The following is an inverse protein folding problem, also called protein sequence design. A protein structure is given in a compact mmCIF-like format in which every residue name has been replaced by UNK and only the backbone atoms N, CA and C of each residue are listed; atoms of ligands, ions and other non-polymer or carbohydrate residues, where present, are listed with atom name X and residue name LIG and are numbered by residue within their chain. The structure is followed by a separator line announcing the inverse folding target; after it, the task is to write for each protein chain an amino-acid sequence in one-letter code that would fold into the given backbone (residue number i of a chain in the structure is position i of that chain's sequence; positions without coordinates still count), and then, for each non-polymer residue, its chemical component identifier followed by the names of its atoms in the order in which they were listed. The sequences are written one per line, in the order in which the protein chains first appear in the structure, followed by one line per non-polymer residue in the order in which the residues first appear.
data_IF_222112223927
#
_entry.id   IF_222112223927
#
_cell.length_a   1.000
_cell.length_b   1.000
_cell.length_c   1.000
_cell.angle_alpha   90.00
_cell.angle_beta   90.00
_cell.angle_gamma   90.00
#
_symmetry.space_group_name_H-M   'P 1'
#
loop_
_entity.id
_entity.type
_entity.pdbx_description
1 polymer ?
#
# COMPACT_ATOMS: atom_id res chain seq x y z
N UNK A 1 10.44 -13.42 -25.55
CA UNK A 1 8.86 -14.58 -24.60
C UNK A 1 9.83 -14.57 -23.46
N UNK A 2 9.36 -13.62 -22.53
CA UNK A 2 9.29 -13.55 -20.74
C UNK A 2 7.73 -12.90 -20.36
N UNK A 3 6.77 -13.97 -20.06
CA UNK A 3 6.06 -13.26 -19.38
C UNK A 3 6.32 -12.59 -17.82
N UNK A 4 6.34 -11.12 -17.77
CA UNK A 4 6.10 -10.71 -16.12
C UNK A 4 4.74 -10.26 -15.95
N UNK A 5 4.52 -11.62 -15.03
CA UNK A 5 3.04 -11.76 -14.65
C UNK A 5 2.59 -10.66 -13.51
N UNK A 6 1.67 -10.34 -13.39
CA UNK A 6 1.13 -9.08 -12.51
C UNK A 6 0.35 -9.56 -11.44
N UNK A 7 0.17 -9.23 -9.94
CA UNK A 7 -0.11 -9.79 -9.08
C UNK A 7 -1.64 -10.20 -9.48
N UNK A 8 -2.70 -8.90 -10.04
CA UNK A 8 -4.07 -9.32 -10.94
C UNK A 8 -4.47 -10.33 -11.89
N UNK A 9 -2.96 -10.67 -12.44
CA UNK A 9 -2.95 -11.27 -13.61
C UNK A 9 -2.27 -12.98 -13.87
N UNK A 10 -1.81 -12.94 -12.46
CA UNK A 10 -1.57 -14.30 -11.74
C UNK A 10 -2.82 -14.66 -11.14
N UNK A 11 -3.84 -14.12 -10.19
CA UNK A 11 -4.76 -14.40 -10.51
C UNK A 11 -5.94 -14.52 -11.56
N UNK A 12 -5.48 -14.21 -12.24
CA UNK A 12 -6.61 -14.01 -13.77
C UNK A 12 -7.53 -13.17 -13.78
N UNK A 13 -7.30 -11.73 -12.99
CA UNK A 13 -8.44 -11.13 -12.21
C UNK A 13 -7.97 -9.10 -13.23
N UNK A 14 -9.55 -9.30 -13.60
CA UNK A 14 -9.53 -7.63 -14.55
C UNK A 14 -8.73 -6.53 -12.95
N UNK A 15 -8.12 -5.47 -13.90
CA UNK A 15 -8.21 -4.10 -12.67
C UNK A 15 -8.88 -4.29 -12.48
N UNK A 16 -9.14 -3.56 -11.13
CA UNK A 16 -10.20 -3.43 -10.44
C UNK A 16 -10.60 -1.30 -10.56
N UNK A 17 -11.95 -1.18 -10.65
CA UNK A 17 -12.26 0.27 -11.18
C UNK A 17 -12.53 0.63 -10.06
N UNK A 18 -11.73 1.78 -10.02
CA UNK A 18 -12.15 2.73 -8.91
C UNK A 18 -13.57 3.30 -8.87
N UNK A 19 -13.89 3.60 -7.51
CA UNK A 19 -15.49 3.61 -6.97
C UNK A 19 -16.25 5.21 -7.59
N UNK A 20 -15.13 5.73 -8.37
CA UNK A 20 -15.15 7.44 -8.95
C UNK A 20 -15.33 7.32 -10.20
N UNK A 21 -15.33 5.70 -11.04
CA UNK A 21 -15.26 5.98 -12.23
C UNK A 21 -16.94 5.22 -12.69
N UNK A 22 -17.26 6.91 -13.31
CA UNK A 22 -18.50 6.89 -13.63
C UNK A 22 -19.01 5.95 -14.95
N UNK A 23 -18.07 5.99 -16.29
CA UNK A 23 -18.46 5.32 -17.38
C UNK A 23 -17.40 4.59 -17.42
N UNK A 24 -18.32 2.94 -17.74
CA UNK A 24 -16.95 1.86 -18.08
C UNK A 24 -16.45 1.32 -16.73
N UNK A 25 -17.22 1.55 -15.89
CA UNK A 25 -16.78 0.87 -14.82
C UNK A 25 -16.87 -0.66 -14.71
N UNK A 26 -16.46 -1.50 -13.98
CA UNK A 26 -16.86 -2.87 -13.86
C UNK A 26 -16.52 -3.47 -12.58
N UNK A 27 -17.93 -3.35 -11.79
CA UNK A 27 -17.38 -3.59 -9.85
C UNK A 27 -17.56 -5.44 -9.79
N UNK A 28 -17.92 -6.03 -10.86
CA UNK A 28 -18.27 -7.73 -10.97
C UNK A 28 -16.96 -8.05 -9.30
N UNK A 29 -15.69 -7.82 -10.06
CA UNK A 29 -14.61 -8.20 -9.37
C UNK A 29 -14.22 -7.30 -8.26
N UNK A 30 -14.39 -6.40 -8.05
CA UNK A 30 -14.37 -5.65 -6.60
C UNK A 30 -13.97 -4.06 -7.30
N UNK A 31 -13.72 -3.55 -6.30
CA UNK A 31 -14.02 -2.39 -6.49
C UNK A 31 -12.88 -1.35 -5.59
N UNK A 32 -11.89 -0.76 -5.94
CA UNK A 32 -10.75 0.29 -5.61
C UNK A 32 -11.37 1.65 -4.59
N UNK A 33 -11.48 1.78 -3.41
CA UNK A 33 -11.59 2.68 -3.30
C UNK A 33 -10.25 3.87 -2.93
N UNK A 34 -9.20 3.48 -2.79
CA UNK A 34 -7.67 3.71 -2.49
C UNK A 34 -7.77 5.27 -3.16
N UNK A 35 -7.15 5.88 -2.17
CA UNK A 35 -6.67 7.18 -2.99
C UNK A 35 -5.29 7.38 -2.83
N UNK A 36 -4.77 7.81 -3.55
CA UNK A 36 -3.20 8.49 -3.48
C UNK A 36 -2.90 9.58 -2.79
N UNK A 37 -2.16 9.86 -1.56
CA UNK A 37 -1.72 10.46 -1.16
C UNK A 37 -2.59 10.73 0.72
N UNK A 38 -3.42 9.77 0.63
CA UNK A 38 -3.99 9.62 1.62
C UNK A 38 -3.81 9.11 2.76
N UNK A 39 -4.57 9.74 4.19
CA UNK A 39 -4.03 9.38 5.88
C UNK A 39 -4.71 9.15 6.43
N UNK A 40 -4.40 8.48 7.24
CA UNK A 40 -5.62 7.96 8.76
C UNK A 40 -6.13 9.19 9.33
N UNK A 41 -5.55 10.16 8.79
CA UNK A 41 -5.38 11.54 10.26
C UNK A 41 -5.48 13.13 9.71
N UNK A 42 -6.20 14.04 9.44
CA UNK A 42 -7.39 14.16 10.20
C UNK A 42 -8.44 13.24 9.70
N UNK A 43 -9.44 13.00 10.46
CA UNK A 43 -10.44 11.80 9.83
C UNK A 43 -11.54 13.00 9.07
N UNK A 44 -11.30 13.96 9.34
CA UNK A 44 -12.41 15.11 8.31
C UNK A 44 -12.11 15.68 7.17
N UNK A 45 -10.71 15.16 6.53
CA UNK A 45 -10.15 15.41 5.32
C UNK A 45 -10.76 14.73 4.52
N UNK A 46 -11.12 15.13 3.24
CA UNK A 46 -11.25 14.36 2.36
C UNK A 46 -10.57 13.73 1.77
N UNK A 47 -10.71 12.55 1.45
CA UNK A 47 -10.39 11.25 1.13
C UNK A 47 -9.43 10.72 1.79
N UNK A 48 -9.52 11.05 3.91
CA UNK A 48 -8.88 10.41 4.48
C UNK A 48 -9.22 8.59 4.60
N UNK A 49 -8.52 8.00 5.42
CA UNK A 49 -9.37 6.34 5.61
C UNK A 49 -10.52 6.19 5.73
N UNK A 50 -11.50 7.45 6.91
CA UNK A 50 -12.83 7.40 7.21
C UNK A 50 -13.29 7.52 6.37
N UNK A 51 -12.59 8.40 5.28
CA UNK A 51 -13.80 8.52 4.65
C UNK A 51 -13.88 7.73 3.36
N UNK A 52 -12.90 7.15 2.37
CA UNK A 52 -13.35 5.21 1.84
C UNK A 52 -13.91 4.79 2.68
N UNK A 53 -14.11 4.87 4.19
CA UNK A 53 -14.75 3.47 4.14
C UNK A 53 -16.12 4.08 4.96
N UNK A 54 -16.75 5.37 4.41
CA UNK A 54 -18.11 5.54 4.17
C UNK A 54 -18.47 5.55 3.00
N UNK A 55 -17.55 5.92 2.08
CA UNK A 55 -17.49 6.12 0.59
C UNK A 55 -18.19 3.97 0.39
N UNK A 56 -17.43 3.04 0.82
CA UNK A 56 -17.89 2.07 0.63
C UNK A 56 -18.83 1.55 1.12
N UNK A 57 -19.25 2.06 2.63
CA UNK A 57 -20.77 1.67 3.02
C UNK A 57 -22.05 2.60 2.31
N UNK A 58 -21.61 3.52 1.75
CA UNK A 58 -22.82 4.13 0.40
C UNK A 58 -21.99 3.02 -0.69
N UNK A 59 -21.52 2.75 -1.26
CA UNK A 59 -21.77 1.79 -2.38
C UNK A 59 -22.34 0.62 -1.82
N UNK A 60 -22.33 -0.08 -0.88
CA UNK A 60 -22.54 -1.57 0.02
C UNK A 60 -24.41 -1.42 -0.05
N UNK A 61 -24.71 0.04 0.74
CA UNK A 61 -25.70 -0.02 0.85
C UNK A 61 -26.88 0.82 -0.09
N UNK A 62 -26.41 1.05 -1.44
CA UNK A 62 -26.69 1.76 -3.02
C UNK A 62 -26.71 0.11 -3.78
N UNK A 63 -25.60 -0.66 -3.92
CA UNK A 63 -25.55 -2.20 -3.89
C UNK A 63 -26.66 -2.88 -3.78
N UNK A 64 -27.20 -3.17 -2.34
CA UNK A 64 -28.29 -4.05 -1.67
C UNK A 64 -29.27 -3.71 -2.17
N UNK A 65 -29.54 -1.74 -1.99
CA UNK A 65 -30.87 -1.26 -2.33
C UNK A 65 -31.30 -1.51 -3.56
N UNK A 66 -30.45 -1.78 -4.94
CA UNK A 66 -31.01 -2.25 -6.24
C UNK A 66 -31.33 -3.47 -6.17
N UNK A 67 -30.69 -4.32 -5.51
CA UNK A 67 -30.95 -5.73 -5.76
C UNK A 67 -32.56 -5.95 -4.95
N UNK A 68 -32.77 -5.19 -3.77
CA UNK A 68 -34.26 -5.22 -2.98
C UNK A 68 -35.55 -4.92 -4.10
N UNK A 69 -35.26 -3.52 -4.85
CA UNK A 69 -35.75 -3.27 -5.89
C UNK A 69 -35.77 -4.20 -7.34
N UNK A 70 -35.24 -5.43 -7.28
CA UNK A 70 -35.24 -6.54 -8.44
C UNK A 70 -34.30 -5.87 -9.82
N UNK A 71 -33.34 -5.00 -9.17
CA UNK A 71 -32.42 -4.41 -10.44
C UNK A 71 -31.01 -4.69 -10.31
N UNK A 72 -30.58 -4.90 -11.35
CA UNK A 72 -28.80 -5.62 -11.55
C UNK A 72 -28.27 -4.55 -10.56
N UNK A 73 -27.28 -5.46 -10.00
CA UNK A 73 -26.44 -4.79 -8.94
C UNK A 73 -25.31 -5.41 -9.36
N UNK A 74 -23.85 -4.35 -8.89
CA UNK A 74 -22.46 -5.22 -9.43
C UNK A 74 -21.90 -6.47 -8.17
N UNK A 75 -22.41 -5.99 -6.78
CA UNK A 75 -22.27 -6.92 -5.62
C UNK A 75 -23.25 -7.12 -4.64
N UNK A 76 -23.68 -8.60 -4.43
CA UNK A 76 -24.56 -8.92 -4.22
C UNK A 76 -24.04 -9.16 -2.09
N UNK A 77 -25.11 -9.25 -1.05
CA UNK A 77 -24.65 -9.48 0.01
C UNK A 77 -23.35 -10.39 0.42
N UNK A 78 -23.71 -11.51 -0.53
CA UNK A 78 -22.80 -13.11 -0.49
C UNK A 78 -20.95 -12.42 -0.75
N UNK A 79 -21.01 -11.78 -1.67
CA UNK A 79 -19.95 -10.86 -2.60
C UNK A 79 -19.42 -10.34 -1.54
N UNK A 80 -19.83 -9.16 -0.73
CA UNK A 80 -19.63 -8.39 0.37
C UNK A 80 -19.34 -9.34 1.58
N UNK A 81 -19.66 -10.47 1.98
CA UNK A 81 -19.19 -11.26 2.79
C UNK A 81 -17.95 -11.78 2.84
N UNK A 82 -18.25 -12.24 1.10
CA UNK A 82 -17.04 -13.09 0.82
C UNK A 82 -15.38 -12.42 0.50
N UNK A 83 -15.98 -11.10 -0.09
CA UNK A 83 -14.56 -10.22 -0.51
C UNK A 83 -13.85 -10.17 0.43
N UNK A 84 -12.86 -9.74 -0.40
CA UNK A 84 -10.87 -9.91 0.29
C UNK A 84 -10.84 -8.48 0.42
N UNK A 85 -10.76 -7.85 1.55
CA UNK A 85 -10.40 -6.12 2.04
C UNK A 85 -9.44 -6.01 2.06
N UNK A 86 -8.28 -5.53 1.20
CA UNK A 86 -6.84 -5.09 1.31
C UNK A 86 -6.87 -3.41 1.92
N UNK A 87 -5.88 -3.42 2.57
CA UNK A 87 -5.58 -2.20 3.11
C UNK A 87 -4.41 -1.72 3.53
N UNK A 88 -3.97 -0.68 2.58
CA UNK A 88 -2.79 -0.37 2.46
C UNK A 88 -2.67 1.60 3.00
N UNK A 89 -2.47 1.47 4.07
CA UNK A 89 -2.77 2.71 4.87
C UNK A 89 -1.55 2.93 5.82
N UNK A 90 -1.22 4.85 5.69
CA UNK A 90 -0.88 4.87 8.00
C UNK A 90 0.79 5.41 6.83
N UNK A 91 1.14 5.02 5.62
CA UNK A 91 2.59 5.02 5.14
C UNK A 91 2.81 6.78 4.61
N UNK A 92 1.57 7.18 4.30
CA UNK A 92 1.33 8.94 3.99
C UNK A 92 1.79 9.78 5.61
N UNK A 93 1.13 9.51 6.69
CA UNK A 93 1.16 9.58 8.06
C UNK A 93 2.79 9.80 8.05
N UNK A 94 2.94 8.34 8.39
CA UNK A 94 4.76 8.18 9.12
C UNK A 94 5.43 9.32 8.04
N UNK A 95 5.33 9.06 6.87
CA UNK A 95 5.91 10.24 5.63
C UNK A 95 6.03 11.49 6.17
N UNK A 96 4.58 11.78 6.45
CA UNK A 96 4.57 13.57 6.62
C UNK A 96 5.37 13.63 8.03
N UNK A 97 4.82 12.79 9.33
CA UNK A 97 5.65 12.73 10.50
C UNK A 97 6.90 12.92 10.22
N UNK A 98 7.58 12.34 9.26
CA UNK A 98 9.34 12.03 9.26
C UNK A 98 9.88 13.43 8.84
N UNK A 99 8.59 14.35 7.85
CA UNK A 99 9.27 15.20 7.11
C UNK A 99 9.75 16.23 8.40
N UNK A 100 8.79 16.50 9.72
CA UNK A 100 8.71 17.89 10.39
C UNK A 100 8.75 17.31 11.72
N UNK A 101 9.49 16.07 12.35
CA UNK A 101 9.48 15.52 13.79
C UNK A 101 10.64 14.83 14.00
N UNK A 102 11.10 14.70 14.96
CA UNK A 102 12.75 13.91 15.50
C UNK A 102 11.86 12.72 15.66
N UNK A 103 12.54 11.42 15.63
CA UNK A 103 11.96 10.02 15.63
C UNK A 103 11.33 9.54 16.75
N UNK A 104 11.54 9.94 17.67
CA UNK A 104 10.80 9.86 19.17
C UNK A 104 9.30 10.46 19.17
N UNK A 105 8.99 11.90 18.67
CA UNK A 105 7.88 12.59 18.47
C UNK A 105 6.81 11.78 17.27
N UNK A 106 8.00 11.31 16.36
CA UNK A 106 7.17 10.46 15.50
C UNK A 106 6.31 9.10 16.20
N UNK A 107 7.07 8.45 16.76
CA UNK A 107 6.86 7.08 17.20
C UNK A 107 5.72 7.57 18.10
N UNK A 108 5.88 8.27 19.24
CA UNK A 108 4.78 8.75 20.06
C UNK A 108 3.19 9.55 19.24
N UNK A 109 3.34 9.43 18.02
CA UNK A 109 2.14 9.53 17.02
C UNK A 109 1.27 8.44 16.64
N UNK A 110 2.33 7.56 16.47
CA UNK A 110 1.30 6.04 16.07
C UNK A 110 0.18 5.81 16.57
N UNK A 111 -0.25 5.70 17.75
CA UNK A 111 -1.84 5.52 18.82
C UNK A 111 -2.46 5.91 18.01
N UNK A 112 -3.10 7.53 17.54
CA UNK A 112 -4.07 8.00 17.32
C UNK A 112 -4.51 7.56 15.64
N UNK A 113 -2.70 6.70 14.69
CA UNK A 113 -2.85 6.48 13.58
C UNK A 113 -4.09 5.20 13.19
N UNK A 114 -3.46 4.14 14.26
CA UNK A 114 -3.47 3.07 14.39
C UNK A 114 -5.22 2.89 15.08
N UNK A 115 -5.59 3.64 15.96
CA UNK A 115 -6.54 3.75 16.41
C UNK A 115 -7.85 4.05 15.22
N UNK A 116 -7.51 4.77 14.05
CA UNK A 116 -8.30 4.53 13.19
C UNK A 116 -8.54 3.72 11.85
N UNK A 117 -7.34 2.83 12.41
CA UNK A 117 -7.22 1.91 11.44
C UNK A 117 -8.02 0.79 11.77
N UNK A 118 -7.97 0.46 13.20
CA UNK A 118 -8.82 0.09 13.84
C UNK A 118 -10.28 0.03 13.92
N UNK A 119 -10.63 1.20 13.84
CA UNK A 119 -11.81 1.60 13.73
C UNK A 119 -12.21 1.62 12.67
N UNK A 120 -11.82 1.59 11.28
CA UNK A 120 -12.16 1.42 9.88
C UNK A 120 -12.51 -0.41 9.74
N UNK A 121 -11.38 -0.92 10.15
CA UNK A 121 -11.26 -2.42 10.05
C UNK A 121 -12.71 -2.74 11.20
N UNK A 122 -13.01 -2.62 12.31
CA UNK A 122 -14.16 -2.77 12.60
C UNK A 122 -15.24 -2.53 12.46
N UNK A 123 -15.18 -1.07 11.45
CA UNK A 123 -16.64 -0.98 10.88
C UNK A 123 -16.97 -1.70 9.85
N UNK A 124 -16.16 -2.08 9.42
CA UNK A 124 -16.45 -3.10 8.01
C UNK A 124 -16.84 -4.10 8.49
N UNK A 125 -16.31 -4.92 9.33
CA UNK A 125 -16.59 -6.03 10.14
C UNK A 125 -17.82 -5.67 10.88
N UNK A 126 -18.61 -5.28 10.94
CA UNK A 126 -19.43 -4.95 11.90
C UNK A 126 -20.88 -4.89 10.96
N UNK A 127 -20.43 -4.14 9.41
CA UNK A 127 -21.10 -4.44 8.07
C UNK A 127 -21.15 -5.92 7.48
N UNK A 128 -20.44 -6.75 8.17
CA UNK A 128 -20.51 -7.96 7.46
C UNK A 128 -19.51 -8.12 6.54
N UNK A 129 -17.76 -7.42 6.32
CA UNK A 129 -17.22 -8.11 5.97
C UNK A 129 -16.21 -9.17 6.79
N UNK A 130 -15.63 -10.17 6.04
CA UNK A 130 -15.13 -11.43 6.96
C UNK A 130 -13.51 -11.75 6.66
N UNK A 131 -12.74 -10.93 5.17
CA UNK A 131 -11.84 -11.31 5.13
C UNK A 131 -10.89 -10.02 4.81
N UNK A 132 -9.72 -9.45 5.92
CA UNK A 132 -8.94 -8.70 5.90
C UNK A 132 -7.22 -9.04 5.75
N UNK A 133 -6.79 -7.83 4.31
CA UNK A 133 -5.24 -7.98 3.91
C UNK A 133 -5.12 -6.99 4.26
N UNK A 134 -4.04 -6.34 5.42
CA UNK A 134 -3.69 -5.28 6.19
C UNK A 134 -2.06 -5.59 5.62
N UNK A 135 -2.05 -4.36 4.94
CA UNK A 135 -0.46 -3.99 4.63
C UNK A 135 0.00 -3.00 5.72
N UNK A 136 1.37 -3.50 5.94
CA UNK A 136 2.40 -2.61 6.53
C UNK A 136 3.12 -1.61 5.94
N UNK A 137 3.43 -0.44 6.33
CA UNK A 137 4.37 -0.07 6.06
C UNK A 137 5.93 -0.44 5.02
N UNK A 138 6.16 0.41 3.52
CA UNK A 138 7.08 0.21 3.41
C UNK A 138 8.64 0.51 3.95
N UNK A 139 9.59 0.16 3.29
CA UNK A 139 10.92 0.32 3.25
C UNK A 139 11.23 2.23 3.04
N UNK A 140 11.04 3.31 3.63
CA UNK A 140 10.89 4.29 3.60
C UNK A 140 11.54 5.35 3.33
N UNK A 141 12.43 4.97 4.36
CA UNK A 141 14.16 5.08 4.12
C UNK A 141 14.78 4.95 2.68
N UNK A 142 14.34 4.39 1.94
CA UNK A 142 15.06 3.71 0.73
C UNK A 142 14.07 4.57 -0.20
N UNK A 143 13.68 5.33 -0.48
CA UNK A 143 12.89 6.12 -1.28
C UNK A 143 13.83 7.71 -1.70
N UNK A 144 13.96 7.13 -3.15
CA UNK A 144 14.37 8.77 -3.37
C UNK A 144 14.28 9.95 -3.24
N UNK A 145 12.72 9.83 -3.16
CA UNK A 145 12.30 11.57 -2.49
C UNK A 145 13.03 11.90 -1.22
N UNK A 146 13.65 10.72 -0.11
CA UNK A 146 13.71 11.23 0.75
C UNK A 146 15.64 10.97 1.19
N UNK A 147 15.98 10.42 0.21
CA UNK A 147 17.54 10.25 -0.49
C UNK A 147 17.90 11.77 -1.10
N UNK A 148 17.15 12.07 -1.98
CA UNK A 148 17.02 13.35 -2.08
C UNK A 148 17.55 14.79 -1.24
N UNK A 149 17.03 14.80 -0.11
CA UNK A 149 16.86 15.69 0.52
C UNK A 149 18.29 15.89 1.28
N UNK A 150 19.11 17.57 1.10
CA UNK A 150 19.89 17.72 1.51
C UNK A 150 20.35 17.45 3.21
N UNK A 151 21.38 17.21 3.59
CA UNK A 151 21.73 16.55 4.51
C UNK A 151 23.48 16.68 4.93
N UNK A 152 23.56 16.45 6.43
CA UNK A 152 24.64 17.22 6.58
C UNK A 152 25.78 16.49 6.42
N UNK A 153 25.81 14.90 6.28
CA UNK A 153 26.63 14.42 6.16
C UNK A 153 25.67 12.36 6.03
N UNK A 154 26.69 11.64 5.78
CA UNK A 154 25.21 10.24 5.56
C UNK A 154 25.57 9.49 6.77
N UNK A 155 25.99 9.96 7.73
CA UNK A 155 25.87 9.09 8.90
C UNK A 155 24.66 8.09 9.44
N UNK A 156 23.44 8.19 8.47
CA UNK A 156 22.07 7.34 8.96
C UNK A 156 22.03 6.96 7.76
N UNK A 157 22.83 6.80 7.19
CA UNK A 157 22.77 5.38 5.81
C UNK A 157 22.93 4.33 6.56
N UNK A 158 22.10 3.59 6.02
CA UNK A 158 22.93 2.11 6.20
C UNK A 158 23.46 1.31 5.11
N UNK A 159 24.09 0.31 5.17
CA UNK A 159 24.60 -0.27 4.49
C UNK A 159 24.17 -0.52 2.56
N UNK A 160 23.03 -0.38 2.72
CA UNK A 160 22.46 -0.54 1.42
C UNK A 160 22.42 1.33 1.13
N UNK A 161 22.64 1.88 1.24
CA UNK A 161 22.68 3.60 1.38
C UNK A 161 20.33 4.33 1.50
N UNK A 162 20.27 3.33 2.59
CA UNK A 162 18.84 3.75 2.68
C UNK A 162 18.99 4.64 4.33
N UNK A 163 18.46 5.34 4.53
CA UNK A 163 18.66 6.29 5.79
C UNK A 163 17.73 5.61 6.55
N UNK A 164 18.41 5.32 8.01
CA UNK A 164 18.45 3.99 9.17
C UNK A 164 16.99 4.73 9.76
N UNK A 165 16.68 6.29 9.99
CA UNK A 165 16.23 6.83 11.17
C UNK A 165 14.69 6.02 10.48
N UNK A 166 14.35 7.11 9.04
CA UNK A 166 13.21 6.28 8.07
C UNK A 166 12.63 4.87 8.14
N UNK A 167 13.32 4.27 8.28
CA UNK A 167 13.30 2.73 8.10
C UNK A 167 13.10 1.97 9.21
N UNK A 168 13.88 2.33 10.74
CA UNK A 168 13.05 1.92 11.77
C UNK A 168 11.78 3.03 12.32
N UNK A 169 11.45 3.81 11.66
CA UNK A 169 10.19 4.22 11.78
C UNK A 169 9.01 3.45 11.22
N UNK A 170 9.61 3.26 10.21
CA UNK A 170 8.32 2.25 9.34
C UNK A 170 8.58 0.90 10.33
N UNK A 171 9.37 0.07 10.51
CA UNK A 171 9.70 -0.81 11.01
C UNK A 171 8.79 -0.98 12.52
N UNK A 172 9.04 0.24 13.28
CA UNK A 172 8.64 0.31 14.71
C UNK A 172 6.65 0.36 14.44
N UNK A 173 6.26 1.24 13.27
CA UNK A 173 4.48 1.33 13.09
C UNK A 173 4.30 -0.26 12.88
N UNK A 174 5.00 -0.42 12.01
CA UNK A 174 4.81 -1.85 11.53
C UNK A 174 4.50 -3.11 12.75
N UNK A 175 5.21 -3.01 13.76
CA UNK A 175 5.36 -4.17 14.78
C UNK A 175 3.91 -3.93 15.52
N UNK A 176 3.57 -2.48 16.15
CA UNK A 176 2.17 -2.05 16.49
C UNK A 176 1.17 -2.34 15.75
N UNK A 177 1.39 -2.18 14.24
CA UNK A 177 -0.33 -2.32 13.47
C UNK A 177 -0.16 -4.39 13.09
N UNK A 178 1.05 -4.86 12.95
CA UNK A 178 1.00 -6.18 13.23
C UNK A 178 0.20 -6.88 14.79
N UNK A 179 0.95 -6.59 15.76
CA UNK A 179 0.23 -6.57 17.11
C UNK A 179 -1.00 -5.88 17.24
N UNK A 180 -1.88 -5.33 16.36
CA UNK A 180 -3.39 -4.68 16.62
C UNK A 180 -3.65 -5.59 15.61
N UNK A 181 -3.37 -6.07 14.49
CA UNK A 181 -3.85 -7.25 13.71
C UNK A 181 -4.46 -8.67 14.55
N UNK A 182 -2.90 -8.93 15.25
CA UNK A 182 -3.47 -10.01 16.27
C UNK A 182 -4.68 -10.03 17.26
N UNK A 183 -4.57 -8.54 17.11
CA UNK A 183 -5.63 -8.36 18.70
C UNK A 183 -6.89 -8.75 18.09
N UNK A 184 -6.88 -8.07 16.88
CA UNK A 184 -8.18 -7.96 16.12
C UNK A 184 -8.92 -9.78 15.97
N UNK A 185 -8.09 -10.10 15.52
CA UNK A 185 -7.81 -11.85 15.11
C UNK A 185 -8.70 -12.46 16.26
N UNK A 186 -8.35 -12.17 17.34
CA UNK A 186 -8.78 -12.83 18.76
C UNK A 186 -10.64 -11.75 19.07
N UNK A 187 -10.53 -11.16 18.63
CA UNK A 187 -11.96 -10.32 18.89
C UNK A 187 -13.00 -10.81 17.92
N UNK A 188 -12.40 -10.75 17.00
CA UNK A 188 -13.46 -10.93 15.68
C UNK A 188 -13.29 -12.29 15.18
N UNK A 189 -13.85 -13.44 16.04
CA UNK A 189 -13.68 -14.93 15.53
C UNK A 189 -14.01 -15.49 14.07
N UNK A 190 -15.19 -14.61 13.68
CA UNK A 190 -15.34 -15.36 12.29
C UNK A 190 -15.37 -14.52 11.32
N UNK A 191 -14.01 -14.13 11.65
CA UNK A 191 -13.32 -12.92 10.62
C UNK A 191 -11.68 -13.24 10.43
N UNK A 192 -10.96 -13.49 8.87
CA UNK A 192 -9.91 -13.68 8.70
C UNK A 192 -8.62 -12.44 8.48
N UNK A 193 -8.17 -11.77 9.52
CA UNK A 193 -7.36 -10.93 9.39
C UNK A 193 -5.40 -11.42 9.03
N UNK A 194 -5.33 -11.34 7.69
CA UNK A 194 -4.04 -10.96 7.97
C UNK A 194 -3.29 -9.62 7.48
N UNK A 195 -2.05 -9.98 8.67
CA UNK A 195 -1.01 -9.16 8.25
C UNK A 195 0.39 -9.10 7.46
N UNK A 196 0.44 -8.59 6.68
CA UNK A 196 2.44 -8.80 5.75
C UNK A 196 2.81 -7.52 5.72
N UNK A 197 3.87 -8.19 5.89
CA UNK A 197 5.49 -7.47 6.02
C UNK A 197 5.77 -6.58 4.71
N UNK A 198 5.06 -5.92 4.30
CA UNK A 198 5.61 -5.26 3.26
C UNK A 198 7.31 -4.25 3.40
N UNK A 199 7.65 -3.99 4.61
CA UNK A 199 8.80 -3.41 4.67
C UNK A 199 9.98 -4.67 4.48
N UNK A 200 9.80 -5.88 4.76
CA UNK A 200 10.70 -6.93 4.23
C UNK A 200 10.73 -6.91 3.16
N UNK A 201 9.64 -6.95 2.27
CA UNK A 201 9.84 -7.32 0.85
C UNK A 201 10.43 -5.99 0.07
N UNK A 202 10.25 -4.94 0.41
CA UNK A 202 10.40 -3.14 0.02
C UNK A 202 12.16 -3.34 -0.36
N UNK A 203 12.35 -3.73 1.25
CA UNK A 203 13.89 -3.53 1.72
C UNK A 203 14.71 -4.33 1.31
N UNK A 204 13.93 -5.69 1.38
CA UNK A 204 14.41 -7.32 0.22
C UNK A 204 15.23 -6.38 -1.67
N UNK A 205 14.10 -5.55 -1.96
CA UNK A 205 14.16 -5.55 -3.07
C UNK A 205 15.20 -4.07 -3.60
N UNK A 206 15.67 -3.57 -2.56
CA UNK A 206 17.03 -2.65 -2.61
C UNK A 206 18.07 -3.25 -2.00
N UNK A 207 18.19 -4.08 -1.38
CA UNK A 207 19.44 -4.66 -0.58
C UNK A 207 19.91 -6.35 -1.63
N UNK A 208 18.94 -6.99 -2.23
CA UNK A 208 19.53 -7.92 -3.50
C UNK A 208 19.30 -7.67 -4.69
N UNK A 209 18.67 -6.31 -4.84
CA UNK A 209 18.56 -5.20 -6.37
C UNK A 209 18.86 -6.11 -7.50
N UNK A 210 20.07 -6.66 -7.53
CA UNK A 210 21.15 -7.10 -8.67
C UNK A 210 20.26 -9.02 -9.09
N UNK A 211 19.99 -9.53 -7.68
CA UNK A 211 19.09 -11.21 -7.52
C UNK A 211 17.70 -10.52 -8.65
N UNK A 212 17.26 -9.35 -9.10
CA UNK A 212 16.13 -9.11 -9.05
C UNK A 212 15.91 -8.46 -10.83
N UNK A 213 17.45 -8.07 -11.22
CA UNK A 213 17.68 -7.48 -12.45
C UNK A 213 17.80 -5.97 -12.74
N UNK A 214 17.48 -5.30 -10.90
CA UNK A 214 17.56 -4.15 -11.37
C UNK A 214 19.12 -3.63 -10.86
N UNK A 215 19.50 -2.61 -11.93
CA UNK A 215 20.67 -1.75 -11.68
C UNK A 215 21.02 -0.76 -11.25
N UNK A 216 20.15 0.05 -10.75
CA UNK A 216 19.89 1.22 -10.18
C UNK A 216 18.91 1.41 -9.18
N UNK A 217 19.25 0.89 -7.50
CA UNK A 217 18.10 0.79 -6.92
C UNK A 217 17.45 1.65 -6.12
N UNK A 218 18.70 2.58 -6.23
CA UNK A 218 18.20 4.29 -5.25
C UNK A 218 17.87 5.22 -6.07
N UNK A 219 17.84 4.89 -7.64
CA UNK A 219 17.87 5.78 -8.26
C UNK A 219 16.04 6.13 -9.17
N UNK A 220 15.72 7.00 -9.13
CA UNK A 220 14.30 7.24 -10.02
C UNK A 220 14.29 6.62 -12.03
N UNK A 221 13.20 6.31 -12.29
CA UNK A 221 13.64 6.24 -13.92
C UNK A 221 13.13 6.96 -14.34
N UNK A 222 12.31 8.09 -13.87
CA UNK A 222 11.26 9.54 -14.11
C UNK A 222 11.51 10.39 -13.41
N UNK A 223 12.39 11.71 -13.64
CA UNK A 223 13.05 12.36 -12.68
C UNK A 223 14.03 14.05 -12.55
N UNK A 224 14.64 14.58 -12.24
CA UNK A 224 15.45 15.46 -12.69
C UNK A 224 16.65 15.35 -11.84
N UNK A 225 17.90 16.02 -12.30
CA UNK A 225 19.11 15.99 -11.93
C UNK A 225 20.68 15.29 -11.57
N UNK A 226 19.86 13.98 -12.33
CA UNK A 226 20.68 12.86 -12.26
C UNK A 226 21.09 11.96 -11.26
N UNK A 227 22.04 11.38 -11.82
CA UNK A 227 22.42 10.35 -10.24
C UNK A 227 23.03 11.42 -8.80
N UNK A 228 23.18 10.72 -7.84
CA UNK A 228 22.73 9.57 -7.38
C UNK A 228 20.71 9.22 -7.62
N UNK A 229 20.48 9.83 -7.36
CA UNK A 229 18.81 9.75 -7.28
C UNK A 229 18.02 10.03 -8.30
N UNK A 230 17.80 10.67 -8.98
CA UNK A 230 17.55 11.63 -10.25
C UNK A 230 16.38 11.76 -9.87
N UNK A 231 15.80 12.59 -8.59
CA UNK A 231 14.95 13.57 -7.83
C UNK A 231 15.32 14.96 -7.68
N UNK A 232 14.00 15.55 -7.60
CA UNK A 232 14.44 17.14 -7.51
C UNK A 232 12.83 17.14 -6.45
N UNK A 233 12.93 17.79 -5.18
CA UNK A 233 11.89 18.12 -4.52
C UNK A 233 11.11 19.04 -5.04
N UNK A 234 11.13 19.98 -5.82
CA UNK A 234 10.36 20.64 -6.37
C UNK A 234 9.56 20.64 -7.83
N UNK A 235 10.00 19.11 -8.67
CA UNK A 235 9.77 19.16 -10.05
C UNK A 235 8.83 17.30 -9.54
N UNK A 236 7.78 17.53 -10.14
CA UNK A 236 7.36 16.07 -10.31
C UNK A 236 7.64 15.88 -11.51
N UNK A 237 7.51 14.15 -11.89
CA UNK A 237 8.19 13.47 -13.35
C UNK A 237 7.15 13.99 -14.32
N UNK A 238 5.90 14.33 -14.03
CA UNK A 238 5.09 14.86 -14.91
C UNK A 238 5.69 16.10 -15.41
N UNK A 239 6.44 17.01 -14.83
CA UNK A 239 6.52 18.29 -15.01
C UNK A 239 7.43 18.83 -16.39
N UNK A 240 7.82 19.38 -17.22
CA UNK A 240 8.39 20.26 -18.66
C UNK A 240 9.74 19.05 -18.10
N UNK A 241 9.84 18.30 -19.87
CA UNK A 241 11.88 18.38 -19.10
C UNK A 241 12.58 17.36 -18.53
N UNK A 242 11.55 16.65 -17.61
CA UNK A 242 11.80 15.33 -16.86
C UNK A 242 12.25 14.04 -17.61
N UNK A 243 13.69 14.07 -17.35
CA UNK A 243 14.80 12.49 -17.94
C UNK A 243 13.86 11.51 -17.38
N UNK A 244 13.71 10.51 -18.66
CA UNK A 244 12.94 8.97 -18.22
C UNK A 244 14.18 8.48 -18.87
N UNK A 245 14.03 6.79 -18.06
CA UNK A 245 15.30 5.70 -18.16
C UNK A 245 14.94 5.17 -19.55
N UNK A 246 15.57 4.88 -20.03
CA UNK A 246 15.30 3.93 -21.38
C UNK A 246 14.71 2.61 -20.94
N UNK A 247 14.64 1.90 -20.14
CA UNK A 247 14.43 0.61 -19.85
C UNK A 247 13.90 0.88 -18.06
N UNK A 248 12.16 0.77 -17.93
CA UNK A 248 11.40 0.77 -16.76
C UNK A 248 11.79 -0.54 -16.19
N UNK A 249 12.34 -1.58 -17.00
CA UNK A 249 12.50 -2.92 -15.81
C UNK A 249 13.73 -2.50 -15.18
N UNK A 250 15.02 -1.91 -15.38
CA UNK A 250 16.38 -1.84 -14.62
C UNK A 250 16.35 -0.83 -13.49
N UNK A 251 14.51 -0.35 -13.06
CA UNK A 251 14.88 0.61 -11.80
C UNK A 251 13.67 0.23 -10.96
N UNK A 252 14.02 0.62 -10.12
CA UNK A 252 13.27 0.21 -8.69
C UNK A 252 11.88 1.16 -8.37
N UNK A 253 12.29 2.57 -8.09
CA UNK A 253 11.55 3.45 -8.16
C UNK A 253 11.37 3.80 -9.81
N UNK A 254 9.76 4.74 -9.77
CA UNK A 254 9.29 5.30 -11.03
C UNK A 254 9.79 6.87 -11.11
N UNK A 255 9.40 7.34 -9.98
CA UNK A 255 9.11 8.79 -9.63
C UNK A 255 9.89 8.98 -8.54
N UNK A 256 10.55 8.57 -7.47
CA UNK A 256 11.12 8.62 -6.07
C UNK A 256 10.02 8.52 -5.27
N UNK A 257 8.70 7.73 -5.45
CA UNK A 257 7.80 7.68 -4.21
C UNK A 257 7.38 5.98 -4.76
N UNK A 258 6.68 6.03 -5.84
CA UNK A 258 6.10 5.35 -6.51
C UNK A 258 6.87 3.95 -7.26
N UNK A 259 7.05 2.36 -7.09
CA UNK A 259 7.96 1.94 -7.72
C UNK A 259 7.13 1.50 -9.39
N UNK A 260 8.01 1.40 -10.23
CA UNK A 260 7.87 0.79 -11.08
C UNK A 260 7.20 -0.50 -11.44
N UNK A 261 6.41 -1.13 -12.53
CA UNK A 261 5.91 -2.22 -12.82
C UNK A 261 6.63 -3.39 -12.48
N UNK A 262 7.98 -3.38 -13.50
CA UNK A 262 8.80 -4.36 -12.51
C UNK A 262 9.05 -4.96 -11.29
N UNK A 263 9.19 -3.48 -10.45
CA UNK A 263 9.51 -4.11 -8.80
C UNK A 263 7.72 -3.94 -8.48
N UNK A 264 6.89 -3.61 -8.73
CA UNK A 264 5.39 -3.87 -8.41
C UNK A 264 5.38 -5.17 -8.60
N UNK A 265 5.64 -5.78 -9.73
CA UNK A 265 5.95 -7.56 -9.82
C UNK A 265 6.10 -8.42 -8.72
N UNK A 266 7.06 -7.59 -8.07
CA UNK A 266 8.24 -8.63 -7.54
C UNK A 266 7.68 -8.86 -5.69
N UNK A 267 7.00 -7.24 -5.89
CA UNK A 267 6.19 -7.11 -4.44
C UNK A 267 4.96 -7.70 -4.51
N UNK A 268 4.09 -7.81 -5.27
CA UNK A 268 3.31 -8.56 -5.43
C UNK A 268 3.28 -10.33 -5.64
N UNK A 269 4.42 -10.58 -5.90
CA UNK A 269 5.03 -12.30 -5.60
C UNK A 269 5.02 -12.38 -4.48
N UNK A 270 5.45 -11.60 -3.91
CA UNK A 270 6.20 -11.34 -2.37
C UNK A 270 5.51 -11.29 -1.50
N UNK A 271 4.04 -10.43 -1.84
CA UNK A 271 2.59 -10.58 -0.50
C UNK A 271 2.10 -11.89 -1.00
N UNK A 272 1.39 -12.48 -2.39
CA UNK A 272 1.07 -13.53 -2.62
C UNK A 272 1.83 -15.16 -2.20
N UNK A 273 3.08 -14.95 -2.09
CA UNK A 273 3.86 -16.08 -1.43
C UNK A 273 3.50 -16.46 -0.21
N UNK A 274 2.52 -15.89 1.02
CA UNK A 274 2.30 -15.84 1.69
C UNK A 274 3.66 -15.91 2.92
N UNK A 275 4.78 -15.85 2.61
CA UNK A 275 6.09 -15.62 3.11
C UNK A 275 5.98 -14.88 4.41
N UNK A 276 5.38 -13.52 3.92
CA UNK A 276 6.00 -12.03 4.90
C UNK A 276 4.62 -11.69 5.52
N UNK A 277 3.51 -12.80 5.35
CA UNK A 277 2.49 -12.86 6.41
C UNK A 277 1.94 -13.80 7.45
N UNK A 278 1.06 -12.81 8.50
CA UNK A 278 1.03 -13.17 9.59
C UNK A 278 -0.94 -13.26 9.79
N UNK A 279 -1.47 -14.63 10.36
CA UNK A 279 -0.87 -16.00 9.78
C UNK A 279 -0.61 -16.18 8.27
N UNK A 280 0.03 -17.24 8.27
CA UNK A 280 0.66 -17.76 7.01
C UNK A 280 -0.09 -18.24 6.35
N UNK A 281 -1.31 -17.35 5.77
CA UNK A 281 -1.79 -17.76 4.94
C UNK A 281 -1.70 -17.65 3.20
N UNK A 282 -2.54 -19.05 2.44
CA UNK A 282 -2.44 -18.75 1.11
C UNK A 282 -3.41 -17.38 0.54
N UNK A 283 -3.24 -17.14 -0.53
CA UNK A 283 -4.33 -16.16 -1.15
C UNK A 283 -5.55 -16.85 -1.62
N UNK A 284 -5.34 -18.54 -2.11
CA UNK A 284 -6.45 -19.06 -2.60
C UNK A 284 -7.32 -19.79 -1.94
N UNK A 285 -7.03 -19.19 -0.49
CA UNK A 285 -8.04 -19.50 0.70
C UNK A 285 -9.20 -18.74 0.55
N UNK A 286 -8.68 -17.83 0.45
CA UNK A 286 -9.98 -16.57 0.40
C UNK A 286 -10.58 -16.50 -1.24
N UNK A 287 -10.34 -17.48 -1.88
CA UNK A 287 -10.89 -17.53 -3.00
C UNK A 287 -11.86 -18.82 -2.68
N UNK A 288 -13.37 -18.71 -2.64
CA UNK A 288 -14.17 -19.29 -2.76
C UNK A 288 -14.21 -20.15 -4.04
N UNK A 289 -14.46 -21.06 -4.64
CA UNK A 289 -14.74 -21.81 -6.01
C UNK A 289 -16.05 -22.34 -5.92
#
# INVERSE_FOLDING_TARGET
MNDQIHSGERLNITYLSPYLKAFGSNYSNGVNFAIAGSTTLPRDVLFALHVQVQEFMFFKARSLELISQGQQAPIDAEGFENALYTIDIGQNDVNALLSNLPYDQVVAKFPPILAEIKDAVQTLYFNGSRNFWIHGTGALGCLPQKLAIPRKNDSDLDQNGCLNTYNRAAVAFNAVLGSLCDQLNVQMKDATIVYTDLFAIKYDLVANHTKYGFDSPLMTCCGYGGPPYNYDLSRSCQSPNATVCADGSKFISWDGVHLTEAANAIVAAGILSSAYSKPNLKFDQFCKV
#
